data_IF_192057824361
#
_entry.id   IF_192057824361
#
_cell.length_a   1.000
_cell.length_b   1.000
_cell.length_c   1.000
_cell.angle_alpha   90.00
_cell.angle_beta   90.00
_cell.angle_gamma   90.00
#
_symmetry.space_group_name_H-M   'P 1'
#
loop_
_entity.id
_entity.type
_entity.pdbx_description
1 polymer ?
#
# COMPACT_ATOMS: atom_id res chain seq x y z
N UNK A 1 8.22 -9.96 -20.74
CA UNK A 1 7.84 -10.34 -19.62
C UNK A 1 6.54 -10.69 -19.93
N UNK A 2 5.77 -11.64 -19.74
CA UNK A 2 4.68 -12.07 -20.46
C UNK A 2 3.76 -11.63 -19.23
N UNK A 3 2.90 -10.66 -19.51
CA UNK A 3 1.56 -10.07 -18.69
C UNK A 3 0.51 -10.37 -18.87
N UNK A 4 0.10 -11.12 -19.39
CA UNK A 4 -1.38 -12.22 -19.61
C UNK A 4 -1.60 -12.89 -18.43
N UNK A 5 -3.34 -12.89 -17.89
CA UNK A 5 -3.44 -13.34 -17.07
C UNK A 5 -3.22 -14.48 -16.55
N UNK A 6 -2.87 -15.62 -17.49
CA UNK A 6 -2.69 -16.66 -17.16
C UNK A 6 -1.31 -16.85 -16.28
N UNK A 7 -0.05 -16.21 -17.05
CA UNK A 7 0.88 -15.68 -16.53
C UNK A 7 1.27 -15.41 -15.17
N UNK A 8 0.44 -14.11 -14.78
CA UNK A 8 0.40 -13.52 -13.50
C UNK A 8 -0.26 -14.57 -12.39
N UNK A 9 -1.15 -15.09 -13.29
CA UNK A 9 -2.20 -15.79 -12.01
C UNK A 9 -0.98 -17.15 -11.74
N UNK A 10 -0.19 -17.62 -12.59
CA UNK A 10 0.89 -18.74 -12.24
C UNK A 10 2.29 -18.11 -11.06
N UNK A 11 2.36 -17.05 -11.42
CA UNK A 11 3.33 -16.20 -10.73
C UNK A 11 2.49 -16.07 -9.07
N UNK A 12 1.38 -15.52 -9.29
CA UNK A 12 0.54 -15.28 -8.00
C UNK A 12 0.67 -17.01 -7.22
N UNK A 13 -0.27 -17.68 -7.87
CA UNK A 13 0.20 -19.52 -7.17
C UNK A 13 1.38 -19.60 -6.37
N UNK A 14 2.98 -19.73 -7.43
CA UNK A 14 4.25 -20.10 -7.32
C UNK A 14 4.71 -19.43 -5.78
N UNK A 15 4.64 -17.73 -6.28
CA UNK A 15 4.78 -17.12 -4.64
C UNK A 15 3.42 -17.32 -3.07
N UNK A 16 2.52 -17.50 -3.62
CA UNK A 16 1.77 -17.87 -2.40
C UNK A 16 1.79 -19.35 -1.89
N UNK A 17 2.87 -20.02 -2.88
CA UNK A 17 2.90 -21.31 -2.36
C UNK A 17 4.27 -21.26 -1.38
N UNK A 18 5.24 -20.63 -1.76
CA UNK A 18 6.27 -20.28 -1.36
C UNK A 18 6.20 -19.83 0.18
N UNK A 19 5.25 -18.94 0.18
CA UNK A 19 4.87 -18.09 1.81
C UNK A 19 4.09 -19.01 2.41
N UNK A 20 2.72 -20.02 1.68
CA UNK A 20 2.43 -20.37 2.46
C UNK A 20 3.66 -21.53 3.25
N UNK A 21 4.64 -22.52 2.41
CA UNK A 21 5.81 -23.12 3.10
C UNK A 21 6.25 -22.55 3.98
N UNK A 22 6.91 -21.11 4.13
CA UNK A 22 7.80 -20.65 5.04
C UNK A 22 7.11 -19.95 6.42
N UNK A 23 5.71 -19.68 6.16
CA UNK A 23 5.04 -19.04 7.12
C UNK A 23 4.43 -19.83 8.03
N UNK A 24 4.36 -19.57 9.15
CA UNK A 24 3.26 -21.02 9.86
C UNK A 24 1.79 -20.15 10.64
N UNK A 25 1.77 -19.00 9.57
CA UNK A 25 0.48 -18.53 9.41
C UNK A 25 0.05 -17.85 8.28
N UNK A 26 -0.99 -17.59 7.34
CA UNK A 26 -1.41 -16.86 6.97
C UNK A 26 -1.10 -15.56 6.09
N UNK A 27 -0.22 -15.48 5.59
CA UNK A 27 0.40 -14.05 4.73
C UNK A 27 -0.15 -13.76 3.63
N UNK A 28 -0.87 -12.42 3.90
CA UNK A 28 -1.16 -11.65 1.89
C UNK A 28 -0.04 -11.33 1.27
N UNK A 29 -0.49 -11.36 -0.23
CA UNK A 29 0.56 -11.15 -0.90
C UNK A 29 -0.01 -9.33 -1.14
N UNK A 30 0.57 -8.66 -1.59
CA UNK A 30 0.83 -7.58 -2.51
C UNK A 30 1.15 -7.75 -3.69
N UNK A 31 0.56 -7.47 -4.50
CA UNK A 31 0.99 -7.70 -6.24
C UNK A 31 1.25 -6.01 -6.61
N UNK A 32 2.69 -5.47 -6.52
CA UNK A 32 2.66 -4.51 -7.16
C UNK A 32 2.75 -4.03 -8.76
N UNK A 33 2.04 -3.10 -8.92
CA UNK A 33 1.68 -2.96 -10.43
C UNK A 33 2.61 -1.28 -10.81
N UNK A 34 2.82 -0.82 -9.62
CA UNK A 34 3.93 0.31 -10.86
C UNK A 34 4.52 0.40 -11.59
N UNK A 35 5.05 1.27 -12.74
CA UNK A 35 5.52 1.57 -13.48
C UNK A 35 4.87 0.60 -14.68
N UNK A 36 3.68 0.14 -14.36
CA UNK A 36 2.72 -0.96 -15.29
C UNK A 36 1.77 -0.18 -15.74
N UNK A 37 0.83 -0.10 -16.60
CA UNK A 37 0.06 0.69 -17.48
C UNK A 37 -1.43 0.28 -16.89
N UNK A 38 -2.32 0.83 -16.70
CA UNK A 38 -3.48 0.31 -16.00
C UNK A 38 -4.44 -0.80 -16.18
N UNK A 39 -4.13 -1.82 -17.83
CA UNK A 39 -4.69 -2.86 -18.17
C UNK A 39 -3.82 -3.94 -17.21
N UNK A 40 -2.41 -3.66 -16.67
CA UNK A 40 -2.02 -4.41 -15.72
C UNK A 40 -2.76 -4.77 -14.24
N UNK A 41 -3.23 -3.20 -14.16
CA UNK A 41 -4.30 -3.70 -12.20
C UNK A 41 -5.19 -4.53 -12.84
N UNK A 42 -5.60 -4.37 -13.88
CA UNK A 42 -6.73 -5.24 -14.52
C UNK A 42 -7.30 -6.73 -14.24
N UNK A 43 -5.73 -6.93 -15.02
CA UNK A 43 -4.66 -8.56 -15.12
C UNK A 43 -4.33 -9.04 -13.98
N UNK A 44 -4.00 -8.01 -12.74
CA UNK A 44 -3.55 -8.61 -11.64
C UNK A 44 -5.03 -9.11 -10.89
N UNK A 45 -6.21 -8.11 -10.73
CA UNK A 45 -7.16 -8.24 -10.25
C UNK A 45 -7.72 -9.60 -10.66
N UNK A 46 -7.89 -9.89 -12.44
CA UNK A 46 -8.10 -11.23 -12.88
C UNK A 46 -8.01 -12.09 -12.43
N UNK A 47 -6.41 -12.03 -12.49
CA UNK A 47 -5.57 -13.14 -11.94
C UNK A 47 -5.76 -13.87 -10.25
N UNK A 48 -6.79 -13.36 -9.85
CA UNK A 48 -6.84 -13.54 -8.36
C UNK A 48 -6.09 -12.98 -7.21
N UNK A 49 -5.26 -11.77 -7.37
CA UNK A 49 -4.93 -10.91 -6.33
C UNK A 49 -5.82 -10.24 -5.52
N UNK A 50 -5.57 -10.58 -4.32
CA UNK A 50 -6.45 -9.59 -3.18
C UNK A 50 -6.00 -8.07 -2.89
N UNK A 51 -5.25 -8.07 -3.15
CA UNK A 51 -4.17 -6.61 -2.88
C UNK A 51 -3.11 -6.37 -3.90
N UNK A 52 -3.53 -4.78 -4.49
CA UNK A 52 -2.22 -4.22 -5.39
C UNK A 52 -1.72 -2.98 -4.55
N UNK A 53 -0.37 -3.15 -5.18
CA UNK A 53 0.35 -2.13 -4.52
C UNK A 53 0.80 -1.08 -5.61
N UNK A 54 0.72 0.18 -5.26
CA UNK A 54 1.32 1.02 -5.92
C UNK A 54 2.39 2.60 -5.28
N UNK A 55 2.82 2.79 -5.83
CA UNK A 55 4.04 3.08 -5.11
C UNK A 55 3.96 5.19 -5.48
N UNK A 56 3.29 5.24 -6.34
CA UNK A 56 3.67 6.52 -7.69
C UNK A 56 2.07 7.28 -7.45
N UNK A 57 2.02 8.20 -6.42
CA UNK A 57 0.88 9.10 -6.20
C UNK A 57 0.44 9.57 -7.69
N UNK A 58 0.99 9.96 -9.17
CA UNK A 58 0.82 10.43 -10.30
C UNK A 58 0.37 9.19 -11.02
N UNK A 59 0.86 8.04 -10.70
CA UNK A 59 0.08 6.65 -11.14
C UNK A 59 -0.86 6.35 -10.73
N UNK A 60 -1.42 6.50 -9.66
CA UNK A 60 -2.55 5.91 -9.25
C UNK A 60 -3.81 6.80 -9.60
N UNK A 61 -3.17 8.24 -9.85
CA UNK A 61 -4.32 9.15 -10.47
C UNK A 61 -4.42 8.46 -11.99
N UNK A 62 -3.37 8.52 -12.63
CA UNK A 62 -3.51 8.06 -13.91
C UNK A 62 -4.16 6.84 -13.90
N UNK A 63 -4.09 5.72 -13.43
CA UNK A 63 -5.01 4.86 -13.31
C UNK A 63 -6.38 4.70 -12.65
N UNK A 64 -6.73 5.74 -12.23
CA UNK A 64 -7.90 5.63 -11.53
C UNK A 64 -8.91 4.68 -12.37
N UNK A 65 -9.85 4.96 -13.29
CA UNK A 65 -10.30 3.86 -13.68
C UNK A 65 -10.49 2.70 -13.55
N UNK A 66 -9.19 1.79 -13.99
CA UNK A 66 -8.87 0.66 -13.50
C UNK A 66 -8.92 0.30 -11.80
N UNK A 67 -8.59 0.97 -10.97
CA UNK A 67 -8.31 1.13 -9.61
C UNK A 67 -9.85 1.45 -8.86
N UNK A 68 -10.44 1.71 -9.56
CA UNK A 68 -12.38 2.11 -9.19
C UNK A 68 -13.04 0.83 -9.53
N UNK A 69 -12.05 -0.19 -10.67
CA UNK A 69 -12.80 -0.87 -11.24
C UNK A 69 -12.51 -2.29 -10.32
N UNK A 70 -11.38 -2.55 -9.99
CA UNK A 70 -10.85 -3.21 -9.39
C UNK A 70 -10.97 -3.62 -7.68
N UNK A 71 -11.24 -2.16 -7.19
CA UNK A 71 -11.64 -2.07 -6.09
C UNK A 71 -13.36 -2.48 -5.74
N UNK A 72 -14.40 -2.04 -6.60
CA UNK A 72 -15.79 -2.60 -6.86
C UNK A 72 -15.57 -3.92 -6.88
N UNK A 73 -14.86 -4.96 -7.76
CA UNK A 73 -14.25 -5.94 -7.41
C UNK A 73 -13.91 -6.98 -6.56
N UNK A 74 -13.73 -6.16 -5.02
CA UNK A 74 -13.39 -6.38 -4.10
C UNK A 74 -11.96 -6.60 -3.50
N UNK A 75 -10.90 -6.26 -4.54
CA UNK A 75 -9.43 -6.20 -4.75
C UNK A 75 -9.50 -4.58 -3.70
N UNK A 76 -8.36 -5.03 -2.54
CA UNK A 76 -8.10 -3.64 -1.94
C UNK A 76 -6.42 -3.31 -2.58
N UNK A 77 -6.44 -2.09 -2.69
CA UNK A 77 -5.29 -1.04 -3.21
C UNK A 77 -4.76 -0.35 -2.38
N UNK A 78 -3.42 -0.69 -2.20
CA UNK A 78 -2.58 0.43 -0.94
C UNK A 78 -1.71 0.56 -1.81
N UNK A 79 -1.37 2.06 -1.26
CA UNK A 79 -0.43 3.13 -1.26
C UNK A 79 0.89 2.51 -0.77
N UNK A 80 2.16 2.12 -1.45
CA UNK A 80 3.23 1.52 -0.55
C UNK A 80 4.79 2.55 -0.82
N UNK A 81 4.41 3.77 -1.60
CA UNK A 81 5.66 4.35 -1.64
C UNK A 81 5.65 5.50 -0.57
N UNK A 82 6.98 6.21 -0.72
CA UNK A 82 6.48 7.41 0.16
C UNK A 82 5.88 8.50 -0.42
N UNK A 83 5.13 8.81 0.21
CA UNK A 83 4.27 9.82 0.22
C UNK A 83 4.46 11.69 0.72
N UNK A 84 4.56 11.88 -0.03
CA UNK A 84 4.56 13.62 0.08
C UNK A 84 3.02 13.81 0.21
N UNK A 85 3.52 14.62 1.70
CA UNK A 85 1.77 15.42 2.10
C UNK A 85 0.93 16.15 0.87
N UNK A 86 1.52 16.77 0.03
CA UNK A 86 1.18 17.74 -0.84
C UNK A 86 0.25 16.73 -1.91
N UNK A 87 0.60 15.58 -2.25
CA UNK A 87 0.04 14.44 -2.97
C UNK A 87 -0.72 13.47 -2.51
N UNK A 88 -1.36 13.69 -0.87
CA UNK A 88 -2.19 13.08 -0.26
C UNK A 88 -3.73 13.40 -0.88
N UNK A 89 -3.83 14.23 -1.63
CA UNK A 89 -5.03 14.92 -2.30
C UNK A 89 -4.95 14.44 -4.00
N UNK A 90 -4.17 13.47 -4.73
CA UNK A 90 -4.18 13.02 -5.53
C UNK A 90 -4.62 11.72 -5.19
N UNK A 91 -4.51 10.91 -4.13
CA UNK A 91 -4.86 9.36 -4.09
C UNK A 91 -5.97 9.24 -3.52
N UNK A 92 -6.76 10.53 -2.78
CA UNK A 92 -7.75 10.47 -1.87
C UNK A 92 -9.05 9.86 -2.85
N UNK A 93 -9.12 8.95 -2.13
CA UNK A 93 -10.47 7.95 -2.38
C UNK A 93 -10.29 6.74 -3.85
N UNK A 94 -8.80 6.92 -3.96
CA UNK A 94 -8.61 5.75 -4.94
C UNK A 94 -8.04 4.38 -4.11
N UNK A 95 -7.20 5.20 -2.71
CA UNK A 95 -6.56 3.73 -2.27
C UNK A 95 -7.27 3.14 -0.85
N UNK A 96 -7.28 2.34 -0.72
CA UNK A 96 -8.24 1.57 1.01
C UNK A 96 -6.93 1.66 1.79
N UNK A 97 -5.22 1.78 1.88
CA UNK A 97 -4.60 1.62 2.58
C UNK A 97 -3.59 2.14 2.05
N UNK A 98 -3.12 3.15 3.19
CA UNK A 98 -1.56 3.79 2.78
C UNK A 98 -0.06 3.59 4.05
N UNK A 99 0.53 2.59 3.58
CA UNK A 99 1.64 1.80 4.23
C UNK A 99 2.55 2.10 4.78
N UNK A 100 3.18 3.69 4.45
CA UNK A 100 4.21 4.28 4.03
C UNK A 100 3.98 5.95 5.19
N UNK A 101 3.28 5.41 6.11
CA UNK A 101 3.01 6.70 7.05
C UNK A 101 4.36 7.06 7.88
N UNK A 102 4.90 8.04 8.21
CA UNK A 102 6.21 8.35 8.78
C UNK A 102 6.54 9.73 9.52
N UNK A 103 5.32 10.08 9.37
CA UNK A 103 5.57 11.51 10.14
C UNK A 103 4.36 12.38 10.54
N UNK A 104 4.10 13.09 10.94
CA UNK A 104 3.03 14.02 12.16
C UNK A 104 2.23 14.60 10.81
N UNK A 105 3.10 15.38 9.79
CA UNK A 105 2.64 16.14 8.92
C UNK A 105 1.38 14.99 7.88
N UNK A 106 2.43 14.45 7.67
CA UNK A 106 1.43 13.28 6.85
C UNK A 106 0.15 12.38 7.26
N UNK A 107 0.31 12.01 8.54
CA UNK A 107 -1.21 11.98 9.88
C UNK A 107 -1.67 13.12 9.47
N UNK A 108 -1.97 14.22 9.73
CA UNK A 108 -2.42 15.19 9.47
C UNK A 108 -3.49 15.43 8.46
N UNK A 109 -2.85 15.18 7.37
CA UNK A 109 -3.32 15.59 5.74
C UNK A 109 -4.14 14.17 4.67
N UNK A 110 -3.50 13.47 5.98
CA UNK A 110 -4.21 12.05 5.89
C UNK A 110 -5.64 11.87 6.59
N UNK A 111 -5.58 12.15 7.90
CA UNK A 111 -6.57 12.53 8.54
C UNK A 111 -7.68 13.57 8.19
N UNK A 112 -7.46 14.73 7.95
CA UNK A 112 -8.30 15.82 7.11
C UNK A 112 -8.72 15.24 5.39
N UNK A 113 -8.15 14.83 4.59
CA UNK A 113 -8.77 14.56 3.50
C UNK A 113 -8.98 13.00 2.87
N UNK A 114 -8.56 11.87 3.79
CA UNK A 114 -9.14 10.50 4.32
C UNK A 114 -9.40 10.65 5.08
N UNK A 115 -10.31 10.34 5.82
CA UNK A 115 -10.80 9.81 7.71
C UNK A 115 -10.82 9.07 7.91
N UNK A 116 -11.30 8.04 6.81
CA UNK A 116 -11.53 6.44 6.76
C UNK A 116 -10.55 5.55 6.43
N UNK A 117 -9.25 5.96 5.88
CA UNK A 117 -8.25 5.64 5.37
C UNK A 117 -7.74 4.40 6.48
N UNK A 118 -7.25 2.88 6.07
CA UNK A 118 -6.68 2.31 7.10
C UNK A 118 -4.92 2.90 6.75
N UNK A 119 -4.01 2.75 7.91
CA UNK A 119 -2.62 3.12 7.36
C UNK A 119 -1.62 2.01 8.46
N UNK A 120 -0.52 1.95 7.36
CA UNK A 120 0.97 0.94 8.03
C UNK A 120 1.34 2.75 8.24
N UNK A 121 2.21 2.07 9.98
CA UNK A 121 3.17 3.55 10.33
C UNK A 121 4.43 3.03 9.90
N UNK A 122 5.23 3.57 8.78
CA UNK A 122 6.37 2.76 8.86
C UNK A 122 7.72 3.13 9.34
N UNK A 123 8.75 2.34 9.68
CA UNK A 123 9.49 2.17 10.59
C UNK A 123 10.97 2.14 10.08
N UNK A 124 11.68 3.00 9.98
CA UNK A 124 13.25 2.80 9.73
C UNK A 124 13.97 1.81 10.85
N UNK A 125 14.13 0.50 10.34
CA UNK A 125 14.30 -0.44 11.50
C UNK A 125 15.50 -0.60 10.68
N UNK A 126 16.49 -0.27 9.87
CA UNK A 126 17.85 -0.50 9.79
C UNK A 126 18.67 1.21 10.17
N UNK A 127 17.93 1.97 10.42
CA UNK A 127 18.85 3.10 10.68
C UNK A 127 19.48 3.75 9.93
N UNK A 128 19.26 3.36 7.98
CA UNK A 128 19.80 3.75 7.03
C UNK A 128 19.20 5.32 6.73
N UNK A 129 19.78 6.37 7.00
CA UNK A 129 19.36 7.50 6.19
C UNK A 129 19.05 7.84 5.41
N UNK A 130 19.11 6.65 3.63
CA UNK A 130 18.36 7.03 3.03
C UNK A 130 17.04 5.92 2.41
N UNK A 131 16.39 4.99 3.66
CA UNK A 131 15.59 4.39 3.93
C UNK A 131 14.74 5.42 4.46
N UNK A 132 13.21 5.21 3.80
CA UNK A 132 11.89 5.72 4.80
C UNK A 132 11.80 5.30 5.84
N UNK A 133 10.37 6.12 6.58
CA UNK A 133 9.82 5.61 8.14
C UNK A 133 10.66 6.15 8.99
N UNK A 134 10.15 6.36 10.45
CA UNK A 134 10.34 6.68 11.67
C UNK A 134 11.14 6.15 12.00
N UNK A 135 12.00 6.68 12.82
CA UNK A 135 13.10 5.96 13.81
C UNK A 135 11.89 4.98 14.65
N UNK A 136 12.68 4.18 15.81
CA UNK A 136 11.67 3.29 16.55
C UNK A 136 11.36 4.22 18.00
N UNK A 137 12.11 4.99 18.37
CA UNK A 137 12.18 5.76 19.60
C UNK A 137 10.88 7.12 19.26
N UNK A 138 10.31 7.71 17.98
CA UNK A 138 9.93 8.29 17.43
C UNK A 138 8.25 7.62 17.49
N UNK A 139 8.09 6.37 17.20
CA UNK A 139 7.24 5.54 16.88
C UNK A 139 5.60 5.71 17.94
N UNK A 140 5.94 5.64 19.47
CA UNK A 140 4.88 5.98 20.13
C UNK A 140 4.40 7.49 19.90
N UNK A 141 4.93 8.34 19.60
CA UNK A 141 4.51 9.52 19.42
C UNK A 141 3.36 9.72 17.85
N UNK A 142 4.42 9.03 17.06
CA UNK A 142 3.24 9.02 15.96
C UNK A 142 2.01 8.33 16.17
N UNK A 143 2.09 6.84 16.94
CA UNK A 143 0.76 6.44 17.09
C UNK A 143 0.03 7.11 17.54
N UNK A 144 0.28 7.92 18.79
CA UNK A 144 -0.53 8.63 19.86
C UNK A 144 -1.30 9.90 18.61
N UNK A 145 -0.17 10.53 17.82
CA UNK A 145 -0.94 11.44 16.95
C UNK A 145 -1.60 10.96 16.05
N UNK A 146 -1.85 9.50 15.55
CA UNK A 146 -2.76 9.34 14.60
C UNK A 146 -4.07 8.51 15.02
N UNK A 147 -4.21 7.91 16.25
CA UNK A 147 -5.40 8.07 16.87
C UNK A 147 -5.89 8.74 17.34
N UNK A 148 -5.18 10.08 17.63
CA UNK A 148 -6.28 11.31 18.13
C UNK A 148 -6.57 11.95 17.06
N UNK A 149 -6.27 12.12 16.08
CA UNK A 149 -6.61 12.18 14.67
C UNK A 149 -7.84 11.61 14.24
N UNK A 150 -8.30 10.31 14.65
CA UNK A 150 -9.12 8.98 14.18
C UNK A 150 -8.60 8.37 13.36
N UNK A 151 -7.36 7.75 12.93
CA UNK A 151 -7.04 6.99 11.72
C UNK A 151 -7.13 5.91 12.53
N UNK A 152 -7.37 4.55 11.66
CA UNK A 152 -6.80 3.45 11.98
C UNK A 152 -5.84 3.08 11.64
N UNK A 153 -5.20 2.42 12.38
CA UNK A 153 -3.60 1.86 12.56
C UNK A 153 -4.00 0.60 12.02
N UNK A 154 -3.87 -0.42 11.23
CA UNK A 154 -3.65 -2.09 10.88
C UNK A 154 -1.93 -2.61 11.83
N UNK A 155 -0.95 -1.47 11.61
CA UNK A 155 0.11 -2.25 11.83
C UNK A 155 1.37 -1.26 11.53
N UNK A 156 2.16 -2.49 11.60
CA UNK A 156 3.61 -1.51 10.90
C UNK A 156 4.39 -2.19 9.72
N UNK A 157 5.05 -1.47 8.93
CA UNK A 157 5.28 -1.24 7.43
C UNK A 157 7.19 -1.25 7.89
N UNK A 158 7.79 -1.84 7.43
CA UNK A 158 9.34 -2.06 7.46
C UNK A 158 9.89 -2.48 5.94
N UNK A 159 10.68 -1.63 5.25
CA UNK A 159 11.48 -1.86 4.36
C UNK A 159 12.90 -2.76 4.53
N UNK A 160 13.21 -3.79 4.26
CA UNK A 160 14.38 -4.52 4.43
C UNK A 160 15.85 -3.81 3.69
#
# INVERSE_FOLDING_TARGET
MDLSVSAIRERIAAVSQQIASAAPRPIDLVVVTKTHPPEVVLAVAAAGAQFVGENYAQEVRDKASAIEAVRASGVSVQFIGQLQTNKVRMIAGLVDCIASVDRAPLVAEIAKRMPSTRIHLQVNATGETSKGGCLPDALPELITRALDQGLHIEGLMAVG
#
